data_IF_255612497993
#
_entry.id   IF_255612497993
#
_cell.length_a   1.000
_cell.length_b   1.000
_cell.length_c   1.000
_cell.angle_alpha   90.00
_cell.angle_beta   90.00
_cell.angle_gamma   90.00
#
_symmetry.space_group_name_H-M   'P 1'
#
loop_
_entity.id
_entity.type
_entity.pdbx_description
1 polymer ?
#
# COMPACT_ATOMS: atom_id res chain seq x y z
N UNK A 1 10.45 24.16 -45.51
CA UNK A 1 9.29 23.45 -45.15
C UNK A 1 9.40 22.39 -47.03
N UNK A 2 9.84 23.06 -48.07
CA UNK A 2 10.02 22.21 -48.97
C UNK A 2 10.93 21.00 -48.84
N UNK A 3 12.09 21.51 -48.04
CA UNK A 3 12.96 20.31 -47.94
C UNK A 3 13.13 19.87 -47.03
N UNK A 4 11.95 20.40 -45.58
CA UNK A 4 11.84 19.49 -44.72
C UNK A 4 10.65 18.81 -45.03
N UNK A 5 9.81 18.56 -45.77
CA UNK A 5 9.11 17.68 -46.66
C UNK A 5 9.98 16.42 -47.61
N UNK A 6 10.79 16.69 -48.43
CA UNK A 6 11.77 15.89 -48.71
C UNK A 6 12.40 14.86 -47.69
N UNK A 7 13.01 15.59 -46.83
CA UNK A 7 13.78 14.97 -46.22
C UNK A 7 12.68 13.84 -44.82
N UNK A 8 11.44 13.93 -44.44
CA UNK A 8 10.66 13.85 -43.70
C UNK A 8 9.64 12.80 -45.19
N UNK A 9 9.79 12.59 -46.04
CA UNK A 9 9.76 11.35 -47.17
C UNK A 9 10.36 10.56 -47.29
N UNK A 10 12.06 10.90 -47.01
CA UNK A 10 12.65 9.77 -47.07
C UNK A 10 13.01 8.96 -45.83
N UNK A 11 12.93 9.82 -44.44
CA UNK A 11 12.77 8.76 -43.70
C UNK A 11 10.98 7.99 -43.31
N UNK A 12 10.68 8.52 -44.06
CA UNK A 12 9.32 7.44 -44.04
C UNK A 12 9.41 6.18 -44.79
N UNK A 13 10.03 6.97 -46.10
CA UNK A 13 10.36 5.59 -47.25
C UNK A 13 11.37 4.40 -46.83
N UNK A 14 12.04 4.55 -45.53
CA UNK A 14 13.46 4.03 -44.82
C UNK A 14 12.13 3.23 -43.72
N UNK A 15 11.10 3.41 -43.32
CA UNK A 15 10.25 2.81 -42.58
C UNK A 15 9.07 1.47 -43.11
N UNK A 16 9.81 0.08 -43.31
CA UNK A 16 9.40 -0.92 -43.63
C UNK A 16 8.00 -1.12 -43.06
N UNK A 17 7.26 -0.17 -42.80
CA UNK A 17 5.60 -0.51 -42.22
C UNK A 17 4.78 0.21 -43.30
N UNK A 18 3.81 -0.70 -43.61
CA UNK A 18 2.85 -0.74 -44.54
C UNK A 18 1.65 0.74 -43.97
N UNK A 19 1.50 2.00 -44.65
CA UNK A 19 0.88 3.23 -44.15
C UNK A 19 -0.72 2.77 -43.33
N UNK A 20 -1.46 1.45 -43.66
CA UNK A 20 -2.62 1.18 -43.27
C UNK A 20 -1.86 0.52 -41.82
N UNK A 21 -1.08 0.36 -41.11
CA UNK A 21 -0.59 0.09 -39.99
C UNK A 21 -0.17 0.93 -39.28
N UNK A 22 0.00 2.11 -39.57
CA UNK A 22 0.36 3.18 -39.16
C UNK A 22 -0.78 3.94 -38.17
N UNK A 23 0.35 4.85 -37.41
CA UNK A 23 -0.82 5.36 -36.10
C UNK A 23 -1.67 6.35 -36.95
N UNK A 24 -2.80 6.94 -36.86
CA UNK A 24 -3.87 7.68 -37.46
C UNK A 24 -3.18 9.24 -37.42
N UNK A 25 -2.13 9.80 -36.68
CA UNK A 25 -1.47 11.15 -36.70
C UNK A 25 -0.41 10.42 -37.84
N UNK A 26 0.32 9.99 -37.52
CA UNK A 26 1.10 9.37 -39.14
C UNK A 26 0.50 9.04 -40.57
N UNK A 27 -0.71 8.22 -40.20
CA UNK A 27 -1.54 8.54 -41.84
C UNK A 27 -1.64 10.02 -42.12
N UNK A 28 -2.33 10.71 -41.07
CA UNK A 28 -2.68 12.04 -41.66
C UNK A 28 -1.38 12.77 -41.98
N UNK A 29 -0.33 12.69 -41.03
CA UNK A 29 0.91 13.36 -41.34
C UNK A 29 1.60 13.05 -43.16
N UNK A 30 0.94 12.03 -43.32
CA UNK A 30 1.10 11.23 -44.94
C UNK A 30 0.55 11.65 -45.45
N UNK A 31 -0.29 11.87 -45.84
CA UNK A 31 -1.68 13.27 -46.63
C UNK A 31 -1.30 14.78 -46.80
N UNK A 32 -0.59 14.94 -45.52
CA UNK A 32 0.15 16.27 -45.57
C UNK A 32 1.32 16.26 -46.51
N UNK A 33 2.12 15.39 -46.42
CA UNK A 33 3.28 15.10 -47.11
C UNK A 33 3.13 15.22 -48.82
N UNK A 34 2.05 14.61 -48.91
CA UNK A 34 1.91 14.48 -50.58
C UNK A 34 0.77 15.91 -50.73
N UNK A 35 0.17 16.85 -50.03
CA UNK A 35 -0.05 18.21 -50.40
C UNK A 35 0.58 18.97 -50.22
N UNK A 36 1.48 18.70 -49.29
CA UNK A 36 2.64 19.68 -49.28
C UNK A 36 4.38 19.60 -50.84
N UNK A 37 3.97 18.59 -51.28
CA UNK A 37 4.76 18.03 -52.33
C UNK A 37 4.59 19.70 -53.51
N UNK A 38 3.60 20.04 -53.87
CA UNK A 38 3.54 21.31 -54.32
C UNK A 38 4.14 22.83 -53.66
N UNK A 39 4.97 23.24 -53.92
CA UNK A 39 5.41 24.58 -53.48
C UNK A 39 4.58 25.50 -53.13
N UNK A 40 3.34 25.55 -54.48
CA UNK A 40 2.18 26.68 -55.01
C UNK A 40 1.42 26.33 -53.49
N UNK A 41 1.31 24.96 -52.59
CA UNK A 41 0.17 25.06 -51.71
C UNK A 41 0.63 25.33 -50.31
N UNK A 42 1.87 25.60 -50.48
CA UNK A 42 2.58 26.11 -48.98
C UNK A 42 2.27 27.16 -48.58
N UNK A 43 2.23 28.32 -49.53
CA UNK A 43 1.89 29.92 -49.30
C UNK A 43 -0.06 29.69 -48.85
N UNK A 44 -0.67 29.16 -49.57
CA UNK A 44 -1.91 28.99 -49.25
C UNK A 44 -2.46 28.43 -48.02
N UNK A 45 -1.82 26.58 -48.13
CA UNK A 45 -2.25 26.24 -46.59
C UNK A 45 -1.06 27.14 -45.36
N UNK A 46 -0.01 27.89 -44.98
CA UNK A 46 0.72 28.58 -44.43
C UNK A 46 -0.58 29.65 -44.25
N UNK A 47 -1.76 30.34 -44.85
CA UNK A 47 -2.59 31.42 -44.39
C UNK A 47 -3.88 30.62 -43.75
N UNK A 48 -4.58 29.39 -44.51
CA UNK A 48 -5.36 28.28 -44.32
C UNK A 48 -5.48 27.75 -42.65
N UNK A 49 -4.55 26.77 -42.77
CA UNK A 49 -3.80 25.82 -41.89
C UNK A 49 -2.67 26.09 -41.23
N UNK A 50 -2.57 26.80 -40.24
CA UNK A 50 -0.83 27.11 -39.57
C UNK A 50 -0.18 26.37 -39.05
N UNK A 51 -1.51 25.20 -38.40
CA UNK A 51 -0.79 23.82 -37.32
C UNK A 51 -0.28 22.91 -38.53
N UNK A 52 -0.91 22.70 -39.31
CA UNK A 52 -0.16 21.99 -39.65
C UNK A 52 1.33 21.93 -40.47
N UNK A 53 1.21 23.16 -41.32
CA UNK A 53 2.64 23.37 -41.67
C UNK A 53 3.60 23.37 -40.56
N UNK A 54 3.46 23.69 -38.76
CA UNK A 54 3.89 23.30 -37.85
C UNK A 54 4.20 22.06 -37.55
N UNK A 55 3.25 21.21 -37.18
CA UNK A 55 3.01 19.78 -37.63
C UNK A 55 4.30 19.36 -38.37
N UNK A 56 4.42 19.50 -39.94
CA UNK A 56 5.41 19.19 -40.98
C UNK A 56 6.46 20.04 -40.23
N UNK A 57 7.11 20.84 -39.81
CA UNK A 57 8.31 21.54 -39.55
C UNK A 57 8.66 20.84 -38.19
N UNK A 58 7.80 20.34 -37.31
CA UNK A 58 8.37 20.10 -35.56
C UNK A 58 8.45 18.24 -35.98
N UNK A 59 7.92 17.56 -37.02
CA UNK A 59 7.88 16.42 -37.23
C UNK A 59 9.57 15.83 -38.15
N UNK A 60 9.80 17.16 -38.86
CA UNK A 60 11.06 17.30 -39.95
C UNK A 60 12.49 17.48 -38.81
N UNK A 61 12.47 17.72 -37.66
CA UNK A 61 13.55 18.61 -36.27
C UNK A 61 13.98 19.92 -37.13
N UNK A 62 13.33 20.58 -37.75
CA UNK A 62 13.36 21.79 -38.12
C UNK A 62 12.78 23.02 -37.28
N UNK A 63 12.77 23.21 -36.50
CA UNK A 63 12.78 23.93 -35.22
C UNK A 63 12.90 25.63 -35.56
N UNK A 64 14.36 25.84 -35.89
CA UNK A 64 14.55 26.98 -36.34
C UNK A 64 13.82 27.47 -37.74
N UNK A 65 13.71 27.01 -38.43
CA UNK A 65 12.43 27.04 -39.35
C UNK A 65 10.94 27.58 -38.89
N UNK A 66 10.75 26.56 -38.47
CA UNK A 66 9.19 27.08 -37.27
C UNK A 66 9.15 28.20 -36.42
N UNK A 67 10.22 28.33 -35.98
CA UNK A 67 10.17 29.62 -35.22
C UNK A 67 10.35 31.18 -36.01
N UNK A 68 10.93 31.44 -36.98
CA UNK A 68 10.90 31.78 -37.94
C UNK A 68 9.69 32.22 -38.62
N UNK A 69 9.04 31.03 -39.19
CA UNK A 69 7.90 30.73 -39.66
C UNK A 69 6.86 31.24 -38.71
N UNK A 70 6.69 30.94 -37.31
CA UNK A 70 5.47 31.24 -36.71
C UNK A 70 5.82 32.83 -36.05
N UNK A 71 7.03 33.28 -36.05
CA UNK A 71 7.20 34.81 -35.94
C UNK A 71 6.52 35.92 -36.90
N UNK A 72 7.11 35.30 -37.83
CA UNK A 72 6.54 35.72 -39.71
C UNK A 72 4.59 35.70 -39.84
N UNK A 73 4.37 34.93 -39.27
CA UNK A 73 2.74 34.67 -39.22
C UNK A 73 1.88 35.11 -37.62
N UNK A 74 2.80 35.99 -37.04
CA UNK A 74 2.36 36.60 -35.68
C UNK A 74 1.51 35.68 -34.85
N UNK A 75 2.08 34.17 -34.95
CA UNK A 75 1.11 33.29 -33.61
C UNK A 75 1.26 33.89 -32.35
N UNK A 76 0.26 33.82 -31.72
CA UNK A 76 0.54 33.89 -29.99
C UNK A 76 1.70 33.51 -29.04
N UNK A 77 2.26 34.04 -28.64
CA UNK A 77 3.34 33.71 -27.93
C UNK A 77 3.22 32.46 -26.64
N UNK A 78 2.14 31.98 -27.01
CA UNK A 78 1.74 30.57 -26.05
C UNK A 78 1.84 29.37 -26.74
N UNK A 79 1.77 29.79 -28.37
CA UNK A 79 2.00 28.77 -29.60
C UNK A 79 3.86 28.49 -29.59
N UNK A 80 4.27 29.73 -29.38
CA UNK A 80 6.05 29.90 -29.63
C UNK A 80 6.63 29.26 -28.50
N UNK A 81 6.02 29.56 -27.18
CA UNK A 81 6.81 28.88 -26.41
C UNK A 81 6.72 27.35 -25.94
N UNK A 82 5.57 26.50 -26.81
CA UNK A 82 5.17 25.01 -26.87
C UNK A 82 6.50 24.66 -28.21
N UNK A 83 6.78 25.81 -29.34
CA UNK A 83 7.81 24.93 -30.35
C UNK A 83 8.51 24.94 -29.55
N UNK A 84 9.49 26.24 -28.65
CA UNK A 84 10.20 26.33 -28.34
C UNK A 84 10.50 24.47 -27.22
N UNK A 85 9.55 24.25 -26.07
CA UNK A 85 9.57 23.32 -25.09
C UNK A 85 9.90 22.25 -26.38
N UNK A 86 8.76 22.01 -27.63
CA UNK A 86 9.03 20.69 -28.47
C UNK A 86 10.54 20.46 -28.91
N UNK A 87 10.93 21.92 -29.21
CA UNK A 87 12.57 21.67 -30.39
C UNK A 87 13.21 21.47 -29.06
N UNK A 88 13.07 21.99 -27.17
CA UNK A 88 14.47 21.42 -26.18
C UNK A 88 13.98 19.73 -26.27
N UNK A 89 12.66 19.62 -26.14
CA UNK A 89 12.45 18.06 -26.26
C UNK A 89 13.60 17.20 -27.10
N UNK A 90 12.97 17.72 -28.48
CA UNK A 90 14.11 16.79 -29.45
C UNK A 90 14.98 17.13 -29.70
N UNK A 91 15.79 17.97 -29.26
CA UNK A 91 17.22 18.02 -29.25
C UNK A 91 17.75 17.15 -27.80
N UNK A 92 17.00 16.85 -26.96
CA UNK A 92 17.37 16.28 -25.89
C UNK A 92 17.03 14.81 -25.98
N UNK A 93 16.41 14.65 -26.87
CA UNK A 93 15.53 13.08 -27.44
C UNK A 93 16.84 12.29 -28.48
N UNK A 94 17.68 12.97 -29.24
CA UNK A 94 18.39 12.49 -29.99
C UNK A 94 19.35 11.91 -29.57
N UNK A 95 19.99 10.60 -30.40
CA UNK A 95 20.84 9.64 -30.08
C UNK A 95 21.89 9.86 -29.87
N UNK A 96 22.74 11.38 -29.86
CA UNK A 96 23.31 12.25 -29.72
C UNK A 96 22.62 13.50 -28.92
N UNK A 97 22.76 13.46 -27.75
CA UNK A 97 21.69 15.09 -27.01
C UNK A 97 22.93 16.18 -27.35
N UNK A 98 22.05 17.25 -27.90
CA UNK A 98 22.87 18.54 -28.05
C UNK A 98 22.58 19.35 -26.58
N UNK A 99 23.22 18.80 -25.76
CA UNK A 99 22.87 19.55 -24.27
C UNK A 99 23.34 20.86 -24.15
N UNK A 100 24.66 21.25 -24.77
CA UNK A 100 24.77 23.00 -25.12
C UNK A 100 24.11 23.36 -25.60
N UNK A 101 23.21 23.28 -27.09
CA UNK A 101 21.98 24.27 -27.20
C UNK A 101 20.46 23.93 -26.80
N UNK A 102 20.36 22.50 -26.12
CA UNK A 102 19.42 22.47 -25.04
C UNK A 102 19.05 23.37 -24.07
N UNK A 103 20.25 23.29 -23.31
CA UNK A 103 20.96 23.97 -22.22
C UNK A 103 20.72 25.66 -22.00
N UNK A 104 21.05 26.05 -23.05
CA UNK A 104 20.99 27.44 -23.37
C UNK A 104 19.43 27.84 -24.06
N UNK A 105 18.68 27.34 -24.72
CA UNK A 105 17.14 26.96 -24.72
C UNK A 105 16.21 26.55 -23.41
N UNK A 106 16.79 25.80 -22.63
CA UNK A 106 16.24 26.02 -21.06
C UNK A 106 16.68 26.90 -20.09
N UNK A 107 17.41 27.73 -20.13
CA UNK A 107 17.81 28.88 -19.49
C UNK A 107 16.70 29.98 -20.08
N UNK A 108 16.62 29.95 -21.30
CA UNK A 108 15.68 30.73 -21.93
C UNK A 108 14.29 30.87 -21.13
N UNK A 109 13.46 29.63 -21.39
CA UNK A 109 12.67 29.18 -21.09
C UNK A 109 12.30 29.13 -19.48
N UNK A 110 13.41 28.56 -18.96
CA UNK A 110 13.57 28.43 -16.71
C UNK A 110 13.03 29.99 -16.67
N UNK A 111 13.55 31.56 -17.42
CA UNK A 111 12.70 32.65 -16.90
C UNK A 111 11.31 33.06 -17.11
N UNK A 112 10.83 32.14 -18.26
CA UNK A 112 9.76 32.02 -18.57
C UNK A 112 7.92 31.25 -18.33
N UNK A 113 8.63 30.00 -17.59
CA UNK A 113 8.00 29.54 -16.55
C UNK A 113 8.46 27.78 -16.12
N UNK A 114 8.45 28.05 -14.64
CA UNK A 114 8.43 26.78 -14.01
C UNK A 114 7.26 25.78 -14.43
N UNK A 115 6.22 25.69 -15.15
CA UNK A 115 5.23 24.74 -15.52
C UNK A 115 5.89 24.17 -16.75
N UNK A 116 6.68 25.07 -17.66
CA UNK A 116 6.72 24.09 -18.73
C UNK A 116 8.32 23.22 -18.72
N UNK A 117 9.10 23.69 -17.60
CA UNK A 117 10.14 22.64 -16.98
C UNK A 117 9.68 21.19 -16.15
N UNK A 118 8.50 21.29 -15.75
CA UNK A 118 7.71 20.22 -14.91
C UNK A 118 7.14 19.21 -16.25
N UNK A 119 6.57 20.12 -17.14
CA UNK A 119 6.10 18.96 -18.36
C UNK A 119 7.67 18.56 -19.18
N UNK A 120 8.47 19.13 -19.37
CA UNK A 120 10.00 17.91 -20.07
C UNK A 120 10.36 17.65 -19.09
N UNK A 121 10.82 17.86 -17.63
CA UNK A 121 10.96 16.85 -16.92
C UNK A 121 10.24 15.36 -17.00
N UNK A 122 9.09 15.53 -16.71
CA UNK A 122 7.96 14.41 -16.85
C UNK A 122 8.00 13.84 -18.27
N UNK A 123 7.84 14.46 -19.39
CA UNK A 123 8.22 13.90 -20.72
C UNK A 123 9.48 13.09 -20.74
N UNK A 124 10.66 13.58 -19.87
CA UNK A 124 12.17 13.04 -20.06
C UNK A 124 12.12 11.80 -18.87
N UNK A 125 10.95 11.56 -18.57
CA UNK A 125 10.68 10.44 -17.27
C UNK A 125 10.30 9.22 -17.94
N UNK A 126 9.34 9.94 -18.75
CA UNK A 126 8.23 8.66 -19.54
C UNK A 126 9.26 8.02 -20.45
N UNK A 127 10.35 8.83 -21.22
CA UNK A 127 11.24 8.31 -22.07
C UNK A 127 12.59 7.19 -21.37
N UNK A 128 12.37 7.12 -20.38
CA UNK A 128 13.37 6.56 -19.82
C UNK A 128 14.80 7.14 -19.69
N UNK A 129 15.04 9.10 -19.44
CA UNK A 129 15.88 9.34 -19.69
C UNK A 129 16.52 10.47 -18.71
N UNK A 130 16.20 9.66 -17.64
CA UNK A 130 16.30 9.69 -16.06
C UNK A 130 17.60 11.20 -15.40
N UNK A 131 18.72 10.59 -16.34
CA UNK A 131 19.82 11.61 -15.70
C UNK A 131 19.76 12.98 -16.54
N UNK A 132 19.03 13.22 -17.71
CA UNK A 132 18.53 14.83 -18.28
C UNK A 132 17.54 15.27 -17.55
N UNK A 133 16.72 14.27 -17.39
CA UNK A 133 15.47 14.69 -16.30
C UNK A 133 16.06 15.30 -14.59
N UNK A 134 17.14 14.35 -14.18
CA UNK A 134 17.53 15.11 -13.09
C UNK A 134 18.19 16.59 -13.10
N UNK A 135 19.15 16.47 -14.42
CA UNK A 135 19.73 18.09 -14.74
C UNK A 135 18.65 18.88 -15.40
N UNK A 136 17.66 18.56 -15.90
CA UNK A 136 16.66 20.02 -16.13
C UNK A 136 15.92 20.11 -14.45
N UNK A 137 15.94 19.00 -13.57
CA UNK A 137 15.10 19.68 -12.23
C UNK A 137 15.97 20.38 -11.70
N UNK A 138 17.31 20.32 -11.44
CA UNK A 138 17.95 20.68 -10.96
C UNK A 138 18.33 22.07 -11.31
N UNK A 139 18.97 22.39 -12.53
CA UNK A 139 19.10 23.69 -13.25
C UNK A 139 17.67 24.56 -13.59
N UNK A 140 16.66 24.02 -13.07
CA UNK A 140 15.51 24.86 -13.42
C UNK A 140 14.69 24.84 -11.80
N UNK A 141 15.36 24.40 -10.51
CA UNK A 141 15.01 24.48 -9.29
C UNK A 141 13.56 24.17 -9.39
N UNK A 142 13.32 22.79 -9.85
CA UNK A 142 12.17 22.06 -9.77
C UNK A 142 12.39 21.19 -8.65
N UNK A 143 11.62 20.55 -7.82
CA UNK A 143 11.82 19.05 -6.75
C UNK A 143 12.49 18.14 -7.50
N UNK A 144 13.41 17.35 -7.40
CA UNK A 144 13.98 16.30 -8.11
C UNK A 144 13.06 15.07 -7.51
N UNK A 145 12.44 15.06 -6.26
CA UNK A 145 12.01 14.13 -5.97
C UNK A 145 11.22 12.96 -6.54
N UNK A 146 10.31 13.49 -7.56
CA UNK A 146 9.87 12.78 -9.03
C UNK A 146 10.67 12.37 -9.65
N UNK A 147 12.17 12.31 -10.15
CA UNK A 147 13.11 11.92 -10.63
C UNK A 147 13.50 10.99 -9.84
N UNK A 148 13.84 11.32 -8.80
CA UNK A 148 14.15 10.21 -7.85
C UNK A 148 13.52 8.98 -7.86
N UNK A 149 12.12 9.24 -7.62
CA UNK A 149 11.36 8.06 -7.44
C UNK A 149 11.33 7.69 -8.55
N UNK A 150 11.04 8.54 -9.98
CA UNK A 150 10.99 7.46 -11.41
C UNK A 150 12.40 6.55 -11.38
N UNK A 151 13.51 6.86 -10.97
CA UNK A 151 15.04 6.12 -10.91
C UNK A 151 15.21 4.98 -10.12
N UNK A 152 14.30 5.22 -8.65
CA UNK A 152 13.95 4.06 -7.97
C UNK A 152 13.34 3.10 -8.74
N UNK A 153 12.31 3.58 -9.24
CA UNK A 153 11.39 2.25 -10.25
C UNK A 153 11.90 1.88 -10.94
N UNK A 154 12.60 2.30 -11.63
CA UNK A 154 13.66 1.78 -12.83
C UNK A 154 15.01 0.74 -12.59
N UNK A 155 15.18 1.31 -11.09
CA UNK A 155 16.07 -0.07 -10.55
C UNK A 155 15.41 -1.14 -9.71
N UNK A 156 14.04 -0.98 -9.75
CA UNK A 156 13.49 -2.14 -9.04
C UNK A 156 12.69 -2.77 -10.28
N UNK A 157 12.30 -2.26 -11.66
CA UNK A 157 12.35 -2.89 -12.86
C UNK A 157 13.33 -3.49 -13.35
N UNK A 158 14.84 -3.20 -13.43
CA UNK A 158 16.43 -4.06 -13.62
C UNK A 158 16.46 -5.27 -12.21
N UNK A 159 15.59 -4.96 -10.87
CA UNK A 159 16.36 -6.04 -9.63
C UNK A 159 17.22 -5.46 -9.00
N UNK A 160 17.53 -3.94 -9.25
CA UNK A 160 18.93 -3.46 -8.48
C UNK A 160 17.79 -3.26 -7.08
N UNK A 161 17.97 -4.26 -6.30
CA UNK A 161 17.45 -3.41 -5.18
C UNK A 161 18.52 -2.56 -4.31
N UNK A 162 19.28 -2.40 -4.35
CA UNK A 162 20.78 -1.71 -3.80
C UNK A 162 20.47 0.00 -4.44
N UNK A 163 20.63 0.12 -5.34
CA UNK A 163 20.08 1.11 -5.87
C UNK A 163 18.73 1.70 -5.74
N UNK A 164 17.63 0.53 -6.19
CA UNK A 164 16.75 1.45 -5.65
C UNK A 164 16.56 1.72 -4.24
N UNK A 165 16.75 1.42 -3.13
CA UNK A 165 17.18 1.90 -1.13
C UNK A 165 17.61 3.12 -1.52
N UNK A 166 19.06 3.31 -2.09
CA UNK A 166 19.38 4.79 -2.44
C UNK A 166 18.70 5.83 -3.04
N UNK A 167 17.88 5.64 -4.09
CA UNK A 167 17.42 6.45 -4.88
C UNK A 167 16.31 6.91 -4.07
N UNK A 168 15.62 6.05 -3.57
CA UNK A 168 14.12 6.25 -2.68
C UNK A 168 14.54 6.84 -1.49
N UNK A 169 15.52 6.52 -0.78
CA UNK A 169 16.04 7.55 0.99
C UNK A 169 16.00 9.14 0.38
N UNK A 170 16.24 9.37 -0.81
CA UNK A 170 15.75 10.88 -1.13
C UNK A 170 14.94 11.40 -1.65
N UNK A 171 13.42 10.60 -1.71
CA UNK A 171 12.00 11.27 -1.66
C UNK A 171 11.04 10.71 -0.50
N UNK A 172 11.44 9.45 -0.08
CA UNK A 172 11.23 8.74 1.30
C UNK A 172 11.79 9.71 2.47
N UNK A 173 10.19 10.20 3.17
CA UNK A 173 11.08 10.59 4.96
C UNK A 173 10.73 9.89 5.75
N UNK A 174 11.48 9.62 6.26
CA UNK A 174 11.48 8.93 7.82
C UNK A 174 10.21 9.63 8.65
N UNK A 175 9.29 8.75 8.98
CA UNK A 175 8.40 9.15 9.83
C UNK A 175 8.90 9.83 11.51
N UNK A 176 8.49 11.06 11.86
CA UNK A 176 9.18 11.41 13.42
C UNK A 176 8.49 10.74 14.28
N UNK A 177 7.13 10.54 14.05
CA UNK A 177 6.60 9.40 14.84
C UNK A 177 5.77 7.82 14.47
N UNK A 178 6.67 6.66 14.79
CA UNK A 178 5.95 5.52 14.32
C UNK A 178 4.83 4.96 14.63
N UNK A 179 4.04 5.60 15.78
CA UNK A 179 3.01 5.01 16.38
C UNK A 179 1.73 5.96 16.45
N UNK A 180 1.95 6.55 14.92
CA UNK A 180 0.35 7.69 14.65
C UNK A 180 -0.20 6.30 14.34
N UNK A 181 -1.52 6.72 14.51
CA UNK A 181 -2.60 6.23 14.19
C UNK A 181 -3.22 6.15 12.46
N UNK A 182 -2.73 7.74 12.03
CA UNK A 182 -3.03 8.01 11.02
C UNK A 182 -2.28 7.66 9.94
N UNK A 183 -2.90 6.38 8.83
CA UNK A 183 -1.83 6.28 7.88
C UNK A 183 -0.91 6.96 7.34
N UNK A 184 0.34 7.21 7.38
CA UNK A 184 1.51 7.87 7.10
C UNK A 184 1.66 7.40 5.64
N UNK A 185 0.22 7.84 4.97
CA UNK A 185 0.36 7.45 3.30
C UNK A 185 1.15 8.42 2.54
N UNK A 186 2.21 8.26 2.49
CA UNK A 186 3.78 8.64 1.41
C UNK A 186 3.30 7.77 0.34
N UNK A 187 1.96 8.27 -0.74
CA UNK A 187 1.36 7.69 -1.83
C UNK A 187 2.49 6.76 -2.35
N UNK A 188 3.62 7.49 -2.80
CA UNK A 188 4.88 6.72 -2.77
C UNK A 188 5.30 5.02 -2.16
N UNK A 189 5.42 4.98 -1.08
CA UNK A 189 5.42 4.37 -0.45
C UNK A 189 4.33 3.01 -0.77
N UNK A 190 2.94 2.76 -0.79
CA UNK A 190 1.96 2.60 -1.22
C UNK A 190 1.83 1.66 -2.80
N UNK A 191 2.44 2.21 -3.90
CA UNK A 191 3.51 2.36 -4.86
C UNK A 191 4.56 1.21 -4.99
N UNK A 192 5.24 0.99 -3.98
CA UNK A 192 6.51 0.65 -4.07
C UNK A 192 6.66 -0.92 -3.82
N UNK A 193 4.94 -0.74 -2.39
CA UNK A 193 4.74 -2.74 -2.37
C UNK A 193 3.44 -2.45 -3.11
N UNK A 194 2.83 -2.00 -3.75
CA UNK A 194 2.23 -3.00 -4.77
C UNK A 194 2.91 -3.10 -5.72
N UNK A 195 4.06 -2.54 -6.33
CA UNK A 195 5.18 -3.25 -7.53
C UNK A 195 5.44 -4.22 -6.96
N UNK A 196 5.79 -4.32 -5.86
CA UNK A 196 6.91 -5.65 -5.38
C UNK A 196 6.18 -6.50 -5.01
N UNK A 197 4.84 -5.91 -4.83
CA UNK A 197 3.46 -7.21 -4.84
C UNK A 197 3.65 -8.04 -5.56
N UNK A 198 3.75 -7.28 -6.97
CA UNK A 198 3.29 -7.98 -8.38
C UNK A 198 4.59 -8.50 -8.94
N UNK A 199 5.41 -8.34 -8.48
CA UNK A 199 6.72 -9.68 -8.80
C UNK A 199 6.56 -10.75 -8.38
N UNK A 200 6.31 -11.82 -9.09
CA UNK A 200 6.31 -13.28 -8.84
C UNK A 200 7.25 -13.59 -7.82
N UNK A 201 7.35 -13.89 -6.80
CA UNK A 201 7.77 -14.60 -5.80
C UNK A 201 9.10 -15.94 -6.12
N UNK A 202 8.61 -16.53 -7.45
CA UNK A 202 9.05 -17.72 -8.08
C UNK A 202 9.84 -17.10 -9.53
N UNK A 203 9.95 -16.19 -9.73
CA UNK A 203 9.74 -15.85 -11.16
C UNK A 203 10.97 -15.42 -11.93
N UNK A 204 11.24 -14.09 -11.36
CA UNK A 204 12.09 -12.84 -11.99
C UNK A 204 13.48 -12.99 -11.25
N UNK A 205 13.75 -12.92 -10.31
CA UNK A 205 14.64 -13.05 -9.65
C UNK A 205 15.82 -14.56 -9.63
N UNK A 206 15.28 -15.64 -9.99
CA UNK A 206 15.84 -16.84 -10.22
C UNK A 206 16.12 -16.51 -11.84
N UNK A 207 15.69 -16.46 -12.77
CA UNK A 207 15.50 -16.65 -14.02
C UNK A 207 16.86 -15.26 -14.24
N UNK A 208 16.58 -14.32 -13.43
CA UNK A 208 18.14 -13.10 -13.76
C UNK A 208 18.74 -13.92 -12.86
N UNK A 209 19.12 -14.12 -11.60
CA UNK A 209 20.17 -14.99 -11.17
C UNK A 209 21.08 -16.08 -12.37
N UNK A 210 20.16 -16.54 -12.91
CA UNK A 210 20.69 -17.92 -13.72
C UNK A 210 21.25 -17.39 -15.00
N UNK A 211 20.94 -16.53 -15.79
CA UNK A 211 21.76 -15.25 -16.30
C UNK A 211 22.92 -14.42 -15.97
N UNK A 212 23.14 -14.39 -14.73
CA UNK A 212 24.17 -13.92 -13.93
C UNK A 212 25.24 -14.94 -13.77
N UNK A 213 24.95 -15.94 -13.66
CA UNK A 213 25.97 -17.07 -13.24
C UNK A 213 25.79 -18.74 -13.42
N UNK A 214 25.91 -18.95 -14.97
CA UNK A 214 25.56 -19.58 -15.72
C UNK A 214 26.23 -21.64 -15.31
N UNK A 215 27.12 -21.34 -14.13
CA UNK A 215 27.08 -22.44 -13.36
C UNK A 215 26.38 -23.62 -12.54
N UNK A 216 24.83 -22.95 -11.97
CA UNK A 216 23.54 -23.16 -11.47
C UNK A 216 23.11 -23.57 -11.78
N UNK A 217 23.19 -23.91 -13.22
CA UNK A 217 21.69 -24.95 -13.62
C UNK A 217 21.37 -26.29 -13.28
N UNK A 218 20.47 -26.66 -12.22
CA UNK A 218 19.61 -27.45 -12.18
C UNK A 218 18.24 -26.84 -12.96
N UNK A 219 17.95 -28.62 -13.27
CA UNK A 219 17.10 -29.12 -14.35
C UNK A 219 15.74 -28.02 -14.36
N UNK A 220 15.73 -27.34 -15.37
CA UNK A 220 14.82 -26.63 -15.53
C UNK A 220 13.30 -26.77 -15.53
N UNK A 221 12.87 -28.31 -15.53
CA UNK A 221 11.64 -28.77 -14.99
C UNK A 221 11.58 -28.75 -13.21
N UNK A 222 12.62 -28.20 -12.31
CA UNK A 222 11.73 -28.36 -11.26
C UNK A 222 11.65 -26.49 -11.21
N UNK A 223 12.26 -25.78 -12.12
CA UNK A 223 11.87 -24.18 -11.55
C UNK A 223 9.93 -24.48 -12.06
N UNK A 224 9.45 -24.46 -12.99
CA UNK A 224 8.15 -24.88 -13.94
C UNK A 224 7.02 -25.43 -12.21
N UNK A 225 7.57 -26.17 -11.21
CA UNK A 225 6.67 -26.24 -9.93
C UNK A 225 6.45 -25.19 -9.42
N UNK A 226 5.19 -24.50 -9.65
CA UNK A 226 4.83 -23.36 -8.48
C UNK A 226 4.64 -23.89 -7.45
N UNK A 227 5.28 -23.19 -6.34
CA UNK A 227 5.86 -23.39 -5.53
C UNK A 227 4.27 -23.02 -4.51
N UNK A 228 3.52 -24.15 -3.94
CA UNK A 228 2.54 -23.87 -3.40
C UNK A 228 2.43 -23.87 -1.73
N UNK A 229 3.17 -23.05 -1.43
CA UNK A 229 3.86 -22.92 0.42
C UNK A 229 3.72 -21.44 0.87
N UNK A 230 2.91 -21.04 1.49
CA UNK A 230 2.94 -19.80 1.96
C UNK A 230 4.50 -19.38 2.80
N UNK A 231 5.36 -20.23 2.65
CA UNK A 231 6.72 -20.36 3.47
C UNK A 231 7.72 -19.42 2.38
N UNK A 232 7.76 -20.25 0.91
CA UNK A 232 8.52 -19.56 0.07
C UNK A 232 8.33 -18.35 -0.37
N UNK A 233 7.21 -17.93 -0.40
CA UNK A 233 6.60 -16.32 -0.91
C UNK A 233 7.15 -15.50 0.90
N UNK A 234 7.59 -15.93 2.30
CA UNK A 234 7.75 -15.21 2.84
C UNK A 234 9.32 -15.04 2.56
N UNK A 235 9.93 -16.09 2.53
CA UNK A 235 11.64 -15.75 1.92
C UNK A 235 12.08 -15.09 1.04
N UNK A 236 10.73 -14.84 -0.26
CA UNK A 236 11.28 -13.88 -1.47
C UNK A 236 11.96 -12.92 -1.22
N UNK A 237 12.80 -12.43 -2.04
CA UNK A 237 13.53 -10.94 -1.94
C UNK A 237 12.56 -9.75 -1.94
N UNK A 238 11.34 -9.88 -2.64
CA UNK A 238 10.89 -8.76 -2.72
C UNK A 238 10.17 -8.83 -1.36
N UNK A 239 9.88 -9.60 -0.40
CA UNK A 239 8.80 -9.32 0.86
C UNK A 239 10.06 -8.70 1.41
N UNK A 240 11.22 -9.39 1.51
CA UNK A 240 12.51 -8.98 2.36
C UNK A 240 12.28 -7.17 2.05
N UNK A 241 12.27 -6.93 1.07
CA UNK A 241 12.65 -5.68 0.29
C UNK A 241 11.08 -4.72 0.45
N UNK A 242 9.78 -5.34 1.09
CA UNK A 242 9.00 -4.51 1.47
C UNK A 242 8.89 -4.41 3.00
N UNK A 243 9.52 -5.20 3.94
CA UNK A 243 10.01 -5.41 4.90
C UNK A 243 10.87 -4.17 5.22
N UNK A 244 12.29 -3.93 4.38
CA UNK A 244 12.93 -3.23 4.20
C UNK A 244 12.37 -1.59 4.40
N UNK A 245 11.58 -1.71 2.99
CA UNK A 245 10.34 0.00 3.14
C UNK A 245 9.89 0.27 4.17
N UNK A 246 8.99 -0.47 4.82
CA UNK A 246 7.82 -0.64 6.01
C UNK A 246 9.14 -0.04 7.24
N UNK A 247 10.09 -0.87 7.62
CA UNK A 247 10.79 -0.30 8.55
C UNK A 247 11.53 0.65 8.63
N UNK A 248 11.68 1.05 7.42
CA UNK A 248 12.66 2.19 7.36
C UNK A 248 11.48 3.94 7.60
N UNK A 249 10.40 3.49 6.42
CA UNK A 249 9.44 4.31 6.30
C UNK A 249 8.61 5.30 6.63
N UNK A 250 7.77 3.25 7.38
CA UNK A 250 6.57 3.13 7.08
C UNK A 250 6.39 3.72 8.67
N UNK A 251 4.78 3.73 9.59
CA UNK A 251 3.95 3.86 10.40
C UNK A 251 4.46 2.48 11.14
N UNK A 252 3.99 1.75 11.91
CA UNK A 252 3.96 0.63 12.49
C UNK A 252 2.56 0.12 12.05
N UNK A 253 1.37 0.83 12.24
CA UNK A 253 0.15 0.69 11.13
C UNK A 253 0.38 0.14 10.19
N UNK A 254 0.92 0.64 9.18
CA UNK A 254 1.68 0.40 7.77
C UNK A 254 1.57 -0.87 7.96
N UNK A 255 2.91 -0.97 8.77
CA UNK A 255 3.61 -2.11 9.04
C UNK A 255 2.40 -3.63 9.33
N UNK A 256 1.58 -3.38 10.02
CA UNK A 256 0.59 -4.47 10.39
C UNK A 256 -0.43 -4.49 9.65
N UNK A 257 -0.63 -3.29 8.87
CA UNK A 257 -2.34 -3.52 7.46
C UNK A 257 -1.27 -3.85 6.45
N UNK A 258 0.30 -4.06 5.97
CA UNK A 258 0.84 -4.87 4.77
C UNK A 258 0.89 -6.30 5.26
N UNK A 259 0.97 -6.68 7.02
CA UNK A 259 1.20 -8.31 6.99
C UNK A 259 0.16 -8.55 7.37
N UNK A 260 -0.95 -7.96 7.67
CA UNK A 260 -2.90 -8.29 7.18
C UNK A 260 -3.39 -8.39 5.71
N UNK A 261 -3.00 -7.68 4.93
CA UNK A 261 -3.15 -7.74 3.42
C UNK A 261 -2.62 -9.32 2.97
N UNK A 262 -1.15 -10.08 3.75
CA UNK A 262 -0.84 -11.35 2.90
C UNK A 262 -1.61 -12.41 4.16
N UNK A 263 -2.15 -11.58 4.94
CA UNK A 263 -2.82 -13.07 5.62
C UNK A 263 -1.70 -13.49 6.83
N UNK A 264 -1.10 -12.80 6.95
CA UNK A 264 0.09 -13.12 7.87
C UNK A 264 -0.34 -12.22 9.50
N UNK A 265 -1.44 -12.80 10.32
CA UNK A 265 -2.08 -12.81 11.57
C UNK A 265 -0.52 -12.85 12.87
N UNK A 266 -0.09 -13.86 12.80
CA UNK A 266 0.83 -14.48 13.30
C UNK A 266 2.05 -12.97 13.60
N UNK A 267 2.35 -13.09 12.62
CA UNK A 267 3.54 -12.19 12.53
C UNK A 267 3.67 -10.46 12.73
N UNK A 268 1.98 -10.32 12.43
CA UNK A 268 2.04 -9.07 12.66
C UNK A 268 1.29 -8.84 14.24
N UNK A 269 0.75 -9.82 15.09
CA UNK A 269 0.77 -10.11 16.34
C UNK A 269 2.53 -9.73 17.06
N UNK A 270 3.43 -10.39 16.54
CA UNK A 270 4.79 -10.82 16.85
C UNK A 270 4.92 -9.15 16.82
N UNK A 271 5.07 -8.83 16.01
CA UNK A 271 5.54 -7.27 15.75
C UNK A 271 5.02 -6.25 16.64
N UNK A 272 3.58 -6.57 16.95
CA UNK A 272 3.31 -5.46 17.80
C UNK A 272 3.55 -5.61 19.21
N UNK A 273 4.14 -7.00 19.01
CA UNK A 273 4.69 -7.79 20.63
C UNK A 273 5.67 -6.74 20.70
N UNK A 274 6.82 -7.37 19.99
CA UNK A 274 8.35 -7.16 19.97
C UNK A 274 8.62 -5.78 19.54
N UNK A 275 7.74 -4.64 18.93
CA UNK A 275 8.08 -3.05 18.95
C UNK A 275 7.51 -2.89 19.71
N UNK A 276 6.63 -3.06 20.91
CA UNK A 276 6.16 -2.05 22.13
C UNK A 276 5.08 -1.51 21.46
N UNK A 277 4.05 -1.35 20.38
CA UNK A 277 3.53 -0.85 19.63
C UNK A 277 2.18 0.20 20.23
N UNK A 278 1.72 1.06 20.42
CA UNK A 278 0.82 1.75 20.77
C UNK A 278 -0.34 0.93 20.90
N UNK A 279 -0.71 0.91 21.92
CA UNK A 279 -2.48 0.14 21.86
C UNK A 279 -3.39 0.46 21.29
N UNK A 280 -3.53 1.62 21.14
CA UNK A 280 -4.18 2.29 19.85
C UNK A 280 -3.85 1.51 18.50
N UNK A 281 -3.06 1.46 18.22
CA UNK A 281 -2.56 0.74 16.86
C UNK A 281 -3.18 -1.11 16.82
N UNK A 282 -2.39 -1.09 17.83
CA UNK A 282 -2.93 -2.51 17.72
C UNK A 282 -4.35 -2.83 17.73
N UNK A 283 -5.12 -1.95 18.23
CA UNK A 283 -6.63 -1.76 18.32
C UNK A 283 -7.10 -1.32 17.10
N UNK A 284 -6.51 -0.33 16.52
CA UNK A 284 -7.17 -0.38 15.06
C UNK A 284 -6.61 -0.71 13.68
N UNK A 285 -4.94 -1.27 14.09
CA UNK A 285 -4.43 -1.95 13.05
C UNK A 285 -4.89 -3.61 13.21
N UNK A 286 -5.07 -4.42 14.15
CA UNK A 286 -5.58 -5.84 14.07
C UNK A 286 -6.69 -5.64 14.49
N UNK A 287 -7.00 -5.75 16.04
CA UNK A 287 -8.40 -5.79 16.69
C UNK A 287 -9.51 -5.78 15.35
N UNK A 288 -9.74 -4.12 15.49
CA UNK A 288 -10.98 -3.72 14.72
C UNK A 288 -11.15 -4.33 13.28
N UNK A 289 -10.07 -4.33 12.35
CA UNK A 289 -10.11 -5.46 11.31
C UNK A 289 -10.38 -6.55 11.31
N UNK A 290 -10.00 -7.11 12.24
CA UNK A 290 -10.04 -8.63 12.58
C UNK A 290 -11.75 -8.97 12.79
N UNK A 291 -12.18 -8.05 13.53
CA UNK A 291 -13.70 -8.08 13.68
C UNK A 291 -14.63 -7.81 12.12
N UNK A 292 -14.10 -6.84 11.90
CA UNK A 292 -15.22 -6.80 10.44
C UNK A 292 -14.79 -8.06 9.14
N UNK A 293 -13.57 -8.62 9.14
CA UNK A 293 -13.29 -9.52 8.77
C UNK A 293 -13.68 -11.07 8.91
N UNK A 294 -13.93 -11.17 10.57
CA UNK A 294 -14.77 -12.33 11.36
C UNK A 294 -13.68 -13.44 11.77
N UNK A 295 -12.21 -12.83 11.37
CA UNK A 295 -11.15 -13.65 11.54
C UNK A 295 -10.61 -13.25 12.96
N UNK A 296 -11.26 -12.66 13.98
CA UNK A 296 -10.92 -12.59 15.76
C UNK A 296 -10.47 -13.36 16.40
N UNK A 297 -11.09 -14.66 15.74
CA UNK A 297 -10.92 -15.81 16.46
C UNK A 297 -9.35 -16.62 16.33
N UNK A 298 -8.99 -16.65 14.83
CA UNK A 298 -7.87 -17.12 14.15
C UNK A 298 -6.76 -16.15 15.04
N UNK A 299 -6.67 -14.10 14.85
CA UNK A 299 -5.97 -13.69 15.64
C UNK A 299 -5.59 -14.22 17.11
N UNK A 300 -6.96 -14.49 18.04
CA UNK A 300 -6.45 -14.87 19.71
C UNK A 300 -5.94 -15.83 19.47
N UNK A 301 -6.40 -17.07 18.93
CA UNK A 301 -5.20 -18.35 19.23
C UNK A 301 -3.84 -18.07 18.47
N UNK A 302 -3.65 -17.36 17.12
CA UNK A 302 -2.25 -16.99 17.40
C UNK A 302 -1.62 -15.81 18.55
N UNK A 303 -2.26 -15.36 19.25
CA UNK A 303 -1.77 -14.48 20.62
C UNK A 303 -1.57 -15.42 21.58
N UNK A 304 -2.51 -16.24 21.59
CA UNK A 304 -2.13 -17.37 22.62
C UNK A 304 -0.77 -18.74 22.24
N UNK A 305 -0.81 -18.94 21.18
CA UNK A 305 0.12 -19.23 20.51
C UNK A 305 1.68 -18.94 20.76
N UNK A 306 1.69 -17.72 20.60
CA UNK A 306 3.07 -16.69 21.11
C UNK A 306 2.94 -16.47 22.59
N UNK A 307 1.88 -16.16 23.06
CA UNK A 307 2.37 -15.98 24.39
C UNK A 307 0.92 -17.11 25.38
N UNK A 308 1.17 -17.87 26.03
CA UNK A 308 0.06 -19.00 26.30
C UNK A 308 0.09 -18.41 28.08
N UNK A 309 0.44 -17.47 28.66
CA UNK A 309 0.27 -16.95 29.44
C UNK A 309 -0.44 -15.40 29.38
N UNK A 310 -1.08 -15.08 28.38
CA UNK A 310 -1.05 -13.85 27.60
C UNK A 310 -0.75 -12.19 28.40
N UNK A 311 0.36 -12.24 29.54
CA UNK A 311 0.38 -11.15 30.19
C UNK A 311 1.54 -10.01 29.38
N UNK A 312 1.77 -10.27 28.40
CA UNK A 312 2.64 -9.57 26.94
C UNK A 312 0.81 -8.82 26.84
N UNK A 313 -0.10 -9.12 26.45
CA UNK A 313 -1.06 -8.66 25.83
C UNK A 313 -2.28 -7.71 26.66
N UNK A 314 -2.26 -8.02 27.88
CA UNK A 314 -3.01 -7.56 28.70
C UNK A 314 -3.00 -6.05 28.39
N UNK A 315 -2.37 -5.31 28.41
CA UNK A 315 -2.04 -3.44 28.22
C UNK A 315 -2.88 -3.67 26.98
N UNK A 316 -2.92 -4.39 25.65
CA UNK A 316 -3.76 -4.67 24.55
C UNK A 316 -4.97 -4.69 24.61
N UNK A 317 -5.20 -5.99 24.89
CA UNK A 317 -6.75 -6.59 25.24
C UNK A 317 -7.44 -5.17 26.26
N UNK A 318 -7.10 -4.84 27.09
CA UNK A 318 -7.59 -3.84 28.19
C UNK A 318 -7.94 -2.43 27.69
N UNK A 319 -7.06 -2.06 26.74
CA UNK A 319 -7.76 -0.98 25.73
C UNK A 319 -8.23 -1.28 24.62
N UNK A 320 -8.60 -2.77 23.81
CA UNK A 320 -9.52 -2.89 23.04
C UNK A 320 -10.89 -3.60 23.84
N UNK A 321 -10.68 -3.82 25.02
CA UNK A 321 -11.88 -3.87 25.59
C UNK A 321 -12.94 -2.08 26.14
N UNK A 322 -11.53 -1.32 26.03
CA UNK A 322 -12.40 0.14 26.52
C UNK A 322 -12.77 0.87 24.83
N UNK A 323 -12.78 0.24 23.72
CA UNK A 323 -12.77 0.48 22.44
C UNK A 323 -14.36 -0.05 22.09
N UNK A 324 -14.29 -1.42 22.71
CA UNK A 324 -15.68 -1.97 22.56
C UNK A 324 -16.59 -1.49 23.27
N UNK A 325 -16.56 -1.31 24.24
CA UNK A 325 -17.97 -0.32 25.18
C UNK A 325 -17.84 1.04 24.53
N UNK A 326 -17.21 1.60 24.19
CA UNK A 326 -17.41 2.79 23.49
C UNK A 326 -18.26 2.58 22.31
N UNK A 327 -17.92 1.95 21.49
CA UNK A 327 -18.29 1.57 20.42
C UNK A 327 -20.07 0.69 20.70
N UNK A 328 -20.32 0.23 21.69
CA UNK A 328 -21.38 -0.49 21.84
C UNK A 328 -21.24 -2.11 21.66
N UNK A 329 -20.28 -2.54 21.12
CA UNK A 329 -20.38 -3.78 20.48
C UNK A 329 -19.73 -4.82 21.71
N UNK A 330 -21.19 -5.06 22.69
CA UNK A 330 -21.19 -5.80 23.72
C UNK A 330 -20.46 -7.09 23.70
N UNK A 331 -21.53 -7.59 22.75
CA UNK A 331 -21.42 -9.40 21.92
C UNK A 331 -19.12 -9.40 22.02
N UNK A 332 -18.87 -8.71 21.32
CA UNK A 332 -17.57 -8.93 20.88
C UNK A 332 -16.64 -8.30 22.13
N UNK A 333 -17.24 -7.56 23.33
CA UNK A 333 -16.59 -7.33 24.23
C UNK A 333 -16.40 -8.59 25.23
N UNK A 334 -17.78 -9.05 25.60
CA UNK A 334 -17.54 -10.41 26.44
C UNK A 334 -16.90 -11.23 25.60
N UNK A 335 -17.19 -11.99 24.66
CA UNK A 335 -15.98 -12.77 23.94
C UNK A 335 -14.69 -12.59 24.72
N UNK A 336 -13.91 -11.15 24.30
CA UNK A 336 -12.65 -11.03 24.86
C UNK A 336 -12.71 -11.25 26.12
N UNK A 337 -13.68 -10.76 27.42
CA UNK A 337 -13.13 -10.87 28.36
C UNK A 337 -13.15 -12.12 29.02
N UNK A 338 -13.94 -12.81 28.28
CA UNK A 338 -14.04 -14.25 28.85
C UNK A 338 -12.41 -14.92 28.17
N UNK A 339 -12.28 -13.96 27.32
CA UNK A 339 -10.55 -15.09 26.13
C UNK A 339 -9.74 -14.14 27.38
N UNK A 340 -9.86 -13.24 28.02
CA UNK A 340 -8.68 -12.96 29.27
C UNK A 340 -9.07 -13.62 30.89
N UNK A 341 -9.68 -14.70 30.55
CA UNK A 341 -10.02 -15.09 31.85
C UNK A 341 -10.72 -13.92 32.89
N UNK A 342 -11.16 -12.66 32.69
CA UNK A 342 -11.93 -11.91 33.41
C UNK A 342 -13.37 -11.94 33.68
N UNK A 343 -13.90 -12.89 34.29
CA UNK A 343 -14.87 -13.60 34.84
C UNK A 343 -15.78 -12.83 35.71
N UNK A 344 -14.90 -11.41 36.06
CA UNK A 344 -15.83 -10.29 36.80
C UNK A 344 -16.30 -8.95 35.84
N UNK A 345 -15.62 -8.92 34.92
CA UNK A 345 -15.74 -7.68 33.84
C UNK A 345 -16.90 -8.67 32.92
N UNK A 346 -16.67 -9.75 32.41
CA UNK A 346 -17.79 -10.66 31.93
C UNK A 346 -19.21 -11.22 32.34
N UNK A 347 -19.46 -10.87 33.55
CA UNK A 347 -20.14 -11.40 34.81
C UNK A 347 -21.27 -9.70 34.45
N UNK A 348 -20.38 -9.25 34.63
CA UNK A 348 -20.71 -6.96 34.88
C UNK A 348 -21.04 -7.07 33.48
N UNK A 349 -20.85 -7.08 32.51
CA UNK A 349 -21.29 -7.24 30.91
C UNK A 349 -22.66 -7.77 30.72
N UNK A 350 -22.82 -9.44 31.87
CA UNK A 350 -24.02 -10.12 31.46
C UNK A 350 -24.94 -9.17 31.66
N UNK A 351 -24.95 -8.72 33.42
CA UNK A 351 -25.66 -7.78 34.00
C UNK A 351 -26.36 -6.81 33.69
N UNK A 352 -25.12 -5.53 33.45
CA UNK A 352 -25.31 -4.50 33.10
C UNK A 352 -26.00 -4.24 31.52
N UNK A 353 -25.46 -5.27 30.13
CA UNK A 353 -25.56 -4.99 28.97
C UNK A 353 -26.47 -5.66 28.64
N UNK A 354 -26.63 -7.17 28.89
CA UNK A 354 -27.68 -8.13 28.18
C UNK A 354 -29.18 -7.87 28.95
N UNK A 355 -28.84 -8.36 30.41
CA UNK A 355 -29.92 -8.61 31.42
C UNK A 355 -30.51 -6.84 31.75
N UNK A 356 -29.80 -5.54 31.66
CA UNK A 356 -30.52 -4.64 32.50
C UNK A 356 -30.82 -3.58 31.13
N UNK A 357 -29.82 -3.98 30.42
CA UNK A 357 -30.59 -2.66 29.41
C UNK A 357 -31.33 -3.23 27.82
N UNK A 358 -32.18 -2.09 27.94
CA UNK A 358 -33.37 -2.34 26.74
C UNK A 358 -34.51 -3.50 27.49
N UNK A 359 -34.45 -3.68 28.80
CA UNK A 359 -36.37 -4.22 29.17
C UNK A 359 -37.18 -3.25 29.52
N UNK A 360 -38.32 -2.88 29.46
CA UNK A 360 -39.07 -2.16 29.40
C UNK A 360 -40.48 -2.75 30.53
N UNK A 361 -40.52 -4.11 30.69
CA UNK A 361 -41.21 -4.92 31.26
C UNK A 361 -40.81 -5.78 31.84
N UNK A 362 -41.10 -6.58 33.15
CA UNK A 362 -41.21 -7.57 34.32
C UNK A 362 -41.05 -9.01 33.20
N UNK A 363 -41.65 -8.68 32.03
CA UNK A 363 -41.64 -10.08 31.54
C UNK A 363 -40.45 -10.39 30.26
N UNK A 364 -39.88 -9.43 30.41
CA UNK A 364 -38.80 -9.46 28.98
C UNK A 364 -37.64 -9.55 29.97
N UNK A 365 -37.68 -9.18 31.13
CA UNK A 365 -36.44 -9.49 32.27
C UNK A 365 -36.60 -10.78 32.50
N UNK A 366 -37.41 -11.63 33.08
CA UNK A 366 -37.85 -13.08 33.34
C UNK A 366 -37.02 -13.33 31.87
N UNK A 367 -37.81 -13.17 30.65
CA UNK A 367 -37.31 -14.11 29.17
C UNK A 367 -35.60 -14.00 29.32
N UNK A 368 -34.91 -12.99 29.70
CA UNK A 368 -33.37 -12.83 30.19
C UNK A 368 -32.39 -13.36 31.47
N UNK A 369 -33.56 -13.94 31.86
CA UNK A 369 -32.85 -14.84 33.43
C UNK A 369 -31.18 -15.59 33.12
N UNK A 370 -31.48 -16.37 32.26
CA UNK A 370 -30.77 -17.13 31.32
C UNK A 370 -28.77 -16.29 31.46
N UNK A 371 -29.28 -14.64 31.14
CA UNK A 371 -27.98 -13.88 31.17
C UNK A 371 -27.19 -13.90 32.65
N UNK A 372 -28.22 -13.57 33.80
CA UNK A 372 -28.19 -13.70 35.03
C UNK A 372 -27.47 -14.88 35.92
N UNK A 373 -28.11 -15.93 35.04
CA UNK A 373 -27.69 -17.24 35.22
C UNK A 373 -26.01 -17.61 34.68
N UNK A 374 -25.85 -16.79 33.48
CA UNK A 374 -24.53 -17.14 33.42
C UNK A 374 -23.59 -16.26 33.57
N UNK A 375 -23.98 -14.97 34.23
CA UNK A 375 -23.29 -13.85 35.40
C UNK A 375 -22.96 -14.89 36.32
N UNK A 376 -23.79 -15.58 37.48
CA UNK A 376 -23.23 -16.27 38.41
C UNK A 376 -22.35 -17.26 37.97
N UNK A 377 -22.24 -18.11 37.28
CA UNK A 377 -21.61 -19.10 36.80
C UNK A 377 -20.30 -18.28 36.85
N UNK A 378 -20.25 -17.24 35.99
CA UNK A 378 -18.61 -16.50 35.84
C UNK A 378 -18.19 -15.97 37.59
N UNK A 379 -18.87 -15.53 38.25
CA UNK A 379 -18.59 -15.15 39.76
C UNK A 379 -18.20 -16.60 40.22
N UNK A 380 -19.12 -17.60 40.29
CA UNK A 380 -18.57 -18.63 40.55
C UNK A 380 -17.31 -19.22 39.98
N UNK A 381 -16.96 -19.46 38.33
CA UNK A 381 -15.72 -19.67 38.32
C UNK A 381 -14.35 -18.77 38.18
N UNK A 382 -15.08 -17.62 39.24
CA UNK A 382 -13.94 -16.29 40.05
C UNK A 382 -13.45 -16.81 40.98
N UNK A 383 -14.68 -17.68 41.66
CA UNK A 383 -13.85 -17.90 43.33
C UNK A 383 -13.63 -19.18 43.59
N UNK A 384 -13.43 -20.03 42.50
CA UNK A 384 -13.17 -21.57 42.69
C UNK A 384 -12.15 -21.81 40.96
N UNK A 385 -10.86 -21.42 40.85
CA UNK A 385 -10.29 -22.00 39.82
C UNK A 385 -10.43 -23.27 38.90
N UNK A 386 -10.75 -24.32 40.08
CA UNK A 386 -11.27 -25.60 39.58
C UNK A 386 -12.39 -25.45 38.64
N UNK A 387 -13.30 -24.47 38.57
CA UNK A 387 -14.43 -24.51 37.49
C UNK A 387 -14.43 -23.92 36.16
N UNK A 388 -13.28 -23.44 36.28
CA UNK A 388 -12.54 -22.82 35.05
C UNK A 388 -13.26 -23.50 33.60
N UNK A 389 -13.04 -24.91 33.62
CA UNK A 389 -13.15 -25.93 32.39
C UNK A 389 -14.80 -25.98 32.38
N UNK A 390 -15.47 -25.50 33.01
CA UNK A 390 -17.27 -25.50 32.92
C UNK A 390 -17.44 -23.90 32.36
N UNK A 391 -16.74 -23.08 32.01
CA UNK A 391 -17.07 -21.52 31.21
C UNK A 391 -16.52 -22.34 29.50
N UNK A 392 -17.74 -21.77 29.03
CA UNK A 392 -17.51 -22.19 27.55
C UNK A 392 -16.40 -20.96 26.90
N UNK A 393 -15.34 -21.60 26.14
CA UNK A 393 -14.06 -20.95 25.39
C UNK A 393 -14.79 -19.95 24.43
N UNK A 394 -14.14 -18.91 24.46
CA UNK A 394 -15.02 -18.48 22.91
C UNK A 394 -14.01 -18.71 21.68
N UNK A 395 -13.01 -19.32 21.77
CA UNK A 395 -12.60 -20.45 20.53
C UNK A 395 -13.11 -22.06 20.02
N UNK A 396 -14.40 -21.81 21.40
CA UNK A 396 -14.74 -23.66 20.97
C UNK A 396 -15.63 -23.67 20.06
N UNK A 397 -15.37 -23.87 18.69
CA UNK A 397 -16.30 -23.98 17.63
C UNK A 397 -17.82 -24.65 17.90
N UNK A 398 -18.57 -23.90 17.29
CA UNK A 398 -19.91 -24.53 17.16
C UNK A 398 -20.31 -25.95 16.33
N UNK A 399 -19.70 -27.16 16.61
CA UNK A 399 -19.54 -28.21 16.27
C UNK A 399 -19.46 -29.55 16.76
N UNK A 400 -20.44 -30.70 16.74
CA UNK A 400 -20.27 -31.68 17.64
C UNK A 400 -19.15 -32.44 16.96
N UNK A 401 -18.30 -32.31 18.35
CA UNK A 401 -17.11 -33.87 18.44
C UNK A 401 -17.43 -35.13 17.68
N UNK A 402 -16.39 -34.71 16.69
CA UNK A 402 -15.48 -36.01 16.09
C UNK A 402 -14.48 -36.35 17.01
N UNK A 403 -14.07 -37.61 17.90
CA UNK A 403 -13.30 -37.36 18.93
C UNK A 403 -12.07 -37.76 18.21
N UNK A 404 -10.90 -37.21 18.68
CA UNK A 404 -9.46 -37.16 17.79
C UNK A 404 -8.77 -36.46 17.58
N UNK A 405 -8.53 -35.13 18.43
CA UNK A 405 -7.24 -34.59 18.93
C UNK A 405 -7.55 -33.49 20.10
N UNK A 406 -6.53 -34.20 21.04
CA UNK A 406 -6.37 -33.59 22.57
C UNK A 406 -6.09 -32.07 22.03
N UNK A 407 -6.93 -31.36 23.35
CA UNK A 407 -7.41 -29.83 22.75
C UNK A 407 -5.88 -29.53 23.48
N UNK A 408 -5.17 -28.04 23.22
CA UNK A 408 -4.21 -27.93 23.69
C UNK A 408 -4.62 -27.78 25.66
N UNK A 409 -3.36 -28.16 26.41
CA UNK A 409 -3.36 -28.20 27.10
C UNK A 409 -3.12 -26.88 27.97
N UNK A 410 -4.15 -26.09 28.86
CA UNK A 410 -4.49 -24.74 29.28
C UNK A 410 -4.35 -24.50 30.83
N UNK A 411 -4.16 -26.07 31.45
CA UNK A 411 -3.86 -26.20 33.07
C UNK A 411 -2.96 -25.44 33.38
N UNK A 412 -1.60 -24.54 33.03
CA UNK A 412 -1.13 -23.76 33.83
C UNK A 412 -1.52 -22.51 34.76
N UNK A 413 -1.19 -22.70 35.39
CA UNK A 413 -1.74 -21.30 36.80
C UNK A 413 -0.65 -19.98 36.14
N UNK A 414 -1.46 -19.58 36.32
CA UNK A 414 -1.25 -17.79 35.63
C UNK A 414 -0.69 -17.26 37.20
N UNK A 415 0.29 -16.58 37.36
CA UNK A 415 0.50 -15.91 38.54
C UNK A 415 -0.15 -14.37 38.46
N UNK A 416 -0.67 -14.39 39.47
CA UNK A 416 -1.99 -12.97 39.86
C UNK A 416 -1.49 -11.83 39.56
N UNK A 417 -1.24 -11.72 38.68
CA UNK A 417 -0.86 -9.89 37.99
C UNK A 417 -1.35 -9.72 36.54
N UNK A 418 -2.42 -9.44 37.16
CA UNK A 418 -3.71 -8.27 35.63
C UNK A 418 -4.59 -7.65 36.18
N UNK A 419 -4.70 -6.31 36.32
CA UNK A 419 -5.41 -5.20 36.32
C UNK A 419 -6.91 -5.87 36.88
N UNK A 420 -7.22 -5.95 37.78
CA UNK A 420 -8.88 -6.76 38.17
C UNK A 420 -9.35 -4.95 38.54
N UNK A 421 -10.79 -4.90 37.81
CA UNK A 421 -11.67 -4.59 39.11
C UNK A 421 -11.56 -5.42 40.08
N UNK A 422 -10.82 -4.65 41.21
CA UNK A 422 -11.41 -5.62 42.47
C UNK A 422 -12.33 -5.40 43.54
N UNK A 423 -13.68 -6.07 42.85
CA UNK A 423 -14.66 -6.35 43.77
C UNK A 423 -13.94 -7.74 44.63
N UNK A 424 -14.14 -6.65 45.92
CA UNK A 424 -14.13 -7.97 47.38
C UNK A 424 -14.34 -9.29 47.05
N UNK A 425 -13.83 -10.41 47.69
CA UNK A 425 -14.05 -11.73 47.71
C UNK A 425 -15.82 -11.76 48.57
N UNK A 426 -16.16 -10.99 49.18
CA UNK A 426 -17.26 -10.70 50.01
C UNK A 426 -18.42 -9.69 49.19
N UNK A 427 -18.10 -9.06 48.39
CA UNK A 427 -19.04 -8.55 47.91
C UNK A 427 -19.75 -8.91 46.38
N UNK A 428 -18.51 -10.35 46.07
CA UNK A 428 -18.92 -11.20 45.14
C UNK A 428 -19.74 -11.95 45.31
N UNK A 429 -19.44 -12.90 46.69
CA UNK A 429 -20.64 -13.30 47.48
C UNK A 429 -21.93 -12.63 47.70
N UNK A 430 -21.96 -11.52 48.17
CA UNK A 430 -23.13 -10.88 48.33
C UNK A 430 -23.92 -10.77 46.85
N UNK A 431 -23.37 -10.57 46.20
CA UNK A 431 -24.00 -10.43 44.22
C UNK A 431 -24.22 -11.84 44.04
N UNK A 432 -23.97 -12.88 44.57
CA UNK A 432 -24.84 -14.39 44.29
C UNK A 432 -25.49 -15.05 45.19
N UNK A 433 -25.46 -14.07 46.30
CA UNK A 433 -26.82 -14.30 46.93
C UNK A 433 -28.03 -13.13 46.69
N UNK A 434 -27.75 -11.65 46.48
CA UNK A 434 -28.92 -11.19 45.37
C UNK A 434 -29.17 -11.67 44.22
N UNK A 435 -28.22 -12.25 43.29
CA UNK A 435 -29.09 -12.88 42.20
C UNK A 435 -29.74 -14.32 42.33
N UNK A 436 -29.71 -15.07 43.37
CA UNK A 436 -30.13 -16.66 43.59
C UNK A 436 -31.71 -15.54 44.90
N UNK A 437 -31.88 -14.26 45.07
CA UNK A 437 -33.11 -13.76 45.93
C UNK A 437 -34.28 -12.92 44.54
N UNK A 438 -33.67 -12.74 43.24
CA UNK A 438 -34.33 -12.52 42.12
C UNK A 438 -34.69 -13.75 41.93
N UNK A 439 -34.71 -14.98 42.33
CA UNK A 439 -34.84 -16.24 41.46
C UNK A 439 -35.99 -17.07 42.23
N UNK A 440 -36.58 -16.25 43.70
CA UNK A 440 -37.93 -16.32 44.21
C UNK A 440 -39.16 -15.36 43.77
#
# INVERSE_FOLDING_TARGET
>A
ILDCVKTLRIKLSMREVPVAYMSTEDQHLHKLLERFTDWKLIPKASQTEPGEVLLVLEKAGDFAAARAWATVHKLPQDILKDIEQRHLYHLLTLDQPDTVTAFQLLDKLRLVSKAQCLRLRDKLIADERLSLAMEVSTKCGIDPAGVWSAMGFACLHLGDFTGARDKFAHCLKVPADKNQTSASQSRLLGEILEFLDTIPSSGFTEVHSLLTDPGSICDITTLLIPSVGEENRIESCAYQECLYYLRTYGSYLDHICFLRQHSYWMKAAQFAGDYHCSSDIFVHGLMVPAMNSGEMSRLLEQMLMLDPTLEKWTAYLMATCKHLLKQKYFNTLYHVQLFMKDYIRAAMTCITHFYQRGATSYLDLSGRLQFLFTAQHHLEAYLDPGQWGSVRHPLAATTPVTAGKQPPHWDKQLPESSARMTLSREEVKKEIKVTKFLEQ
#
